data_IF_154088649335
#
_entry.id   IF_154088649335
#
_cell.length_a   1.000
_cell.length_b   1.000
_cell.length_c   1.000
_cell.angle_alpha   90.00
_cell.angle_beta   90.00
_cell.angle_gamma   90.00
#
_symmetry.space_group_name_H-M   'P 1'
#
loop_
_entity.id
_entity.type
_entity.pdbx_description
1 polymer ?
#
# COMPACT_ATOMS: atom_id res chain seq x y z
N UNK A 1 -21.75 -20.40 -61.09
CA UNK A 1 -20.95 -19.11 -60.51
C UNK A 1 -20.94 -19.13 -59.27
N UNK A 2 -20.53 -19.87 -58.45
CA UNK A 2 -20.47 -19.73 -56.66
C UNK A 2 -18.98 -20.16 -56.43
N UNK A 3 -18.62 -19.88 -55.41
CA UNK A 3 -17.34 -20.10 -54.85
C UNK A 3 -16.51 -19.44 -55.02
N UNK A 4 -16.04 -18.23 -54.40
CA UNK A 4 -15.22 -17.34 -54.15
C UNK A 4 -15.18 -16.47 -53.37
N UNK A 5 -16.07 -16.45 -52.27
CA UNK A 5 -16.62 -15.38 -51.42
C UNK A 5 -16.23 -16.32 -49.94
N UNK A 6 -16.52 -17.33 -49.88
CA UNK A 6 -16.76 -18.01 -48.74
C UNK A 6 -15.24 -18.32 -48.22
N UNK A 7 -14.16 -18.18 -48.56
CA UNK A 7 -12.60 -18.59 -48.28
C UNK A 7 -12.07 -17.59 -47.39
N UNK A 8 -12.33 -16.33 -47.25
CA UNK A 8 -12.23 -15.17 -46.64
C UNK A 8 -12.31 -14.68 -45.40
N UNK A 9 -13.35 -15.75 -44.90
CA UNK A 9 -13.75 -15.95 -43.36
C UNK A 9 -12.79 -16.75 -42.22
N UNK A 10 -12.21 -17.56 -42.83
CA UNK A 10 -11.46 -19.04 -41.52
C UNK A 10 -10.03 -18.28 -41.67
N UNK A 11 -9.57 -17.35 -41.19
CA UNK A 11 -8.25 -17.60 -40.08
C UNK A 11 -7.51 -16.27 -40.04
N UNK A 12 -8.41 -15.45 -39.23
CA UNK A 12 -8.12 -13.84 -38.22
C UNK A 12 -8.02 -14.48 -36.93
N UNK A 13 -6.61 -15.55 -36.93
CA UNK A 13 -6.73 -16.34 -35.47
C UNK A 13 -5.78 -15.31 -35.54
N UNK A 14 -5.90 -13.90 -35.07
CA UNK A 14 -5.12 -12.83 -34.26
C UNK A 14 -5.31 -12.72 -32.69
N UNK A 15 -5.03 -13.87 -32.26
CA UNK A 15 -4.14 -13.68 -30.75
C UNK A 15 -3.24 -12.50 -30.74
N UNK A 16 -3.20 -11.33 -29.91
CA UNK A 16 -2.65 -10.19 -29.89
C UNK A 16 -1.04 -11.20 -30.02
N UNK A 17 -0.08 -10.76 -30.93
CA UNK A 17 0.72 -10.93 -30.95
C UNK A 17 1.95 -9.98 -29.87
N UNK A 18 1.78 -10.85 -29.15
CA UNK A 18 2.60 -10.28 -27.59
C UNK A 18 3.86 -10.06 -27.89
N UNK A 19 4.53 -9.27 -28.33
CA UNK A 19 6.02 -8.55 -28.23
C UNK A 19 6.85 -9.22 -27.34
N UNK A 20 7.70 -10.20 -27.15
CA UNK A 20 8.94 -11.24 -26.23
C UNK A 20 9.43 -9.73 -25.73
N UNK A 21 9.71 -8.77 -26.43
CA UNK A 21 10.73 -7.76 -25.98
C UNK A 21 9.89 -7.10 -25.04
N UNK A 22 8.56 -6.37 -25.71
CA UNK A 22 8.16 -6.26 -24.44
C UNK A 22 7.72 -6.43 -23.04
N UNK A 23 7.37 -7.95 -23.08
CA UNK A 23 7.06 -8.71 -21.96
C UNK A 23 7.85 -8.35 -21.07
N UNK A 24 9.44 -8.93 -21.66
CA UNK A 24 10.95 -9.06 -21.01
C UNK A 24 10.71 -7.57 -20.07
N UNK A 25 10.76 -6.87 -21.09
CA UNK A 25 10.42 -5.51 -20.66
C UNK A 25 9.99 -4.96 -19.58
N UNK A 26 8.60 -5.53 -19.46
CA UNK A 26 7.07 -5.12 -18.15
C UNK A 26 7.94 -6.68 -16.92
N UNK A 27 8.34 -7.54 -17.00
CA UNK A 27 8.49 -8.36 -16.18
C UNK A 27 9.80 -7.43 -15.07
N UNK A 28 11.01 -6.90 -15.85
CA UNK A 28 11.73 -6.31 -15.21
C UNK A 28 11.03 -5.38 -14.36
N UNK A 29 9.91 -4.40 -15.16
CA UNK A 29 9.39 -3.49 -14.04
C UNK A 29 8.88 -3.68 -12.97
N UNK A 30 8.12 -5.31 -13.38
CA UNK A 30 7.49 -5.62 -12.36
C UNK A 30 8.59 -6.47 -10.87
N UNK A 31 9.73 -6.58 -11.30
CA UNK A 31 10.57 -7.22 -10.34
C UNK A 31 11.30 -6.07 -9.34
N UNK A 32 11.53 -4.55 -10.39
CA UNK A 32 12.41 -3.79 -9.77
C UNK A 32 11.05 -2.71 -8.91
N UNK A 33 9.82 -3.15 -9.28
CA UNK A 33 8.71 -2.69 -8.21
C UNK A 33 8.98 -3.26 -6.77
N UNK A 34 8.90 -4.63 -7.15
CA UNK A 34 9.16 -5.94 -6.03
C UNK A 34 10.14 -4.91 -5.16
N UNK A 35 11.47 -5.00 -5.55
CA UNK A 35 12.83 -4.91 -4.94
C UNK A 35 11.89 -3.36 -4.18
N UNK A 36 11.68 -2.37 -4.94
CA UNK A 36 11.53 -1.06 -3.97
C UNK A 36 10.08 -1.17 -3.31
N UNK A 37 9.27 -2.08 -3.56
CA UNK A 37 8.29 -2.32 -2.09
C UNK A 37 8.90 -2.68 -0.92
N UNK A 38 9.81 -3.61 -1.05
CA UNK A 38 10.35 -4.06 -0.02
C UNK A 38 11.17 -3.22 1.13
N UNK A 39 12.28 -2.46 0.16
CA UNK A 39 12.60 -1.36 0.31
C UNK A 39 12.34 -0.40 1.37
N UNK A 40 10.78 0.18 0.80
CA UNK A 40 9.98 0.93 0.87
C UNK A 40 9.50 0.27 2.90
N UNK A 41 9.00 -0.99 2.54
CA UNK A 41 8.60 -1.31 4.26
C UNK A 41 9.60 -1.23 5.00
N UNK A 42 10.89 -1.51 4.81
CA UNK A 42 12.22 -1.49 5.35
C UNK A 42 12.34 -0.28 6.30
N UNK A 43 12.39 0.88 5.53
CA UNK A 43 12.41 2.14 5.37
C UNK A 43 11.28 2.68 6.45
N UNK A 44 10.19 1.88 6.08
CA UNK A 44 8.40 2.67 6.89
C UNK A 44 8.73 1.79 8.33
N UNK A 45 9.08 0.68 8.46
CA UNK A 45 9.14 0.05 9.99
C UNK A 45 10.27 0.59 10.71
N UNK A 46 11.82 0.64 9.70
CA UNK A 46 12.99 1.92 10.98
C UNK A 46 11.99 2.87 11.24
N UNK A 47 11.77 3.73 10.31
CA UNK A 47 11.06 5.21 10.83
C UNK A 47 9.84 4.87 11.91
N UNK A 48 8.72 4.08 11.79
CA UNK A 48 8.31 3.89 12.71
C UNK A 48 8.15 3.97 14.18
N UNK A 49 9.91 2.69 14.11
CA UNK A 49 10.57 1.86 15.53
C UNK A 49 11.13 3.63 15.91
N UNK A 50 11.89 3.73 15.22
CA UNK A 50 12.59 5.35 15.51
C UNK A 50 11.78 6.27 15.89
N UNK A 51 10.53 6.52 15.38
CA UNK A 51 9.18 7.65 16.14
C UNK A 51 8.61 7.16 17.35
N UNK A 52 8.23 5.48 16.97
CA UNK A 52 7.72 5.04 18.64
C UNK A 52 8.82 5.05 19.78
N UNK A 53 9.93 4.95 19.49
CA UNK A 53 11.30 5.26 20.62
C UNK A 53 11.16 6.74 20.75
N UNK A 54 11.00 7.28 20.00
CA UNK A 54 11.22 9.04 20.45
C UNK A 54 10.00 9.25 21.25
N UNK A 55 8.98 8.78 20.55
CA UNK A 55 7.70 9.24 21.28
C UNK A 55 7.25 8.58 23.12
N UNK A 56 8.25 7.30 23.16
CA UNK A 56 8.92 6.36 24.37
C UNK A 56 9.35 7.53 25.23
N UNK A 57 10.56 8.09 24.72
CA UNK A 57 11.20 9.04 25.76
C UNK A 57 10.97 10.42 26.02
N UNK A 58 10.13 10.83 25.23
CA UNK A 58 9.22 12.41 25.22
C UNK A 58 8.38 12.02 26.66
N UNK A 59 7.51 10.31 26.27
CA UNK A 59 6.84 10.55 27.81
C UNK A 59 7.17 9.71 29.27
N UNK A 60 8.79 8.79 28.84
CA UNK A 60 8.98 9.35 30.30
C UNK A 60 9.72 10.68 30.96
N UNK A 61 9.88 11.30 30.06
CA UNK A 61 10.33 12.98 30.42
C UNK A 61 9.79 13.87 30.60
N UNK A 62 8.40 14.19 29.78
CA UNK A 62 7.74 14.86 29.82
C UNK A 62 6.29 15.13 30.67
N UNK A 63 5.79 13.67 30.75
CA UNK A 63 4.55 13.26 30.93
C UNK A 63 4.36 12.45 32.55
N UNK A 64 5.73 12.56 33.28
CA UNK A 64 5.74 12.11 34.46
C UNK A 64 6.01 13.51 35.34
N UNK A 65 4.73 14.42 34.96
CA UNK A 65 4.34 15.68 35.82
C UNK A 65 2.79 15.59 36.50
N UNK A 66 3.10 16.15 37.40
CA UNK A 66 1.73 16.07 38.36
C UNK A 66 0.18 16.70 37.72
N UNK A 67 0.12 17.61 36.33
CA UNK A 67 -0.97 18.30 36.11
C UNK A 67 -2.13 17.34 35.67
N UNK A 68 -3.25 17.89 35.79
CA UNK A 68 -4.30 17.54 35.64
C UNK A 68 -4.80 17.72 33.72
N UNK A 69 -4.71 16.02 33.17
CA UNK A 69 -4.96 16.09 31.82
C UNK A 69 -6.30 16.87 31.37
N UNK A 70 -6.74 17.84 30.37
CA UNK A 70 -7.64 18.49 29.91
C UNK A 70 -7.92 17.26 28.86
N UNK A 71 -9.17 16.54 28.66
CA UNK A 71 -9.48 15.66 27.41
C UNK A 71 -8.57 14.27 27.13
N UNK A 72 -7.99 13.37 27.73
CA UNK A 72 -7.41 13.19 27.69
C UNK A 72 -7.60 11.25 26.73
N UNK A 73 -9.08 11.64 26.33
CA UNK A 73 -10.23 10.76 25.22
C UNK A 73 -9.21 11.21 23.72
N UNK A 74 -9.16 12.25 23.41
CA UNK A 74 -8.46 12.89 22.37
C UNK A 74 -7.33 12.21 22.27
N UNK A 75 -6.12 12.38 22.95
CA UNK A 75 -4.44 11.65 23.23
C UNK A 75 -4.89 10.26 23.08
N UNK A 76 -5.97 9.32 23.29
CA UNK A 76 -6.17 7.88 23.18
C UNK A 76 -6.73 7.63 21.76
N UNK A 77 -7.51 8.59 21.55
CA UNK A 77 -8.07 8.97 20.25
C UNK A 77 -7.19 8.64 18.98
N UNK A 78 -6.10 9.69 19.13
CA UNK A 78 -4.89 10.23 18.28
C UNK A 78 -4.38 9.02 17.72
N UNK A 79 -3.54 8.50 19.18
CA UNK A 79 -2.85 7.60 19.36
C UNK A 79 -3.20 5.94 18.67
N UNK A 80 -4.72 5.79 18.57
CA UNK A 80 -5.35 4.56 17.99
C UNK A 80 -5.34 5.07 16.77
N UNK A 81 -5.84 5.95 16.42
CA UNK A 81 -5.74 6.27 14.78
C UNK A 81 -4.51 6.16 13.81
N UNK A 82 -3.57 6.38 14.58
CA UNK A 82 -1.76 6.65 14.32
C UNK A 82 -1.65 5.27 14.15
N UNK A 83 -1.79 4.52 14.93
CA UNK A 83 -1.67 3.02 14.92
C UNK A 83 -2.55 2.20 14.23
N UNK A 84 -3.03 2.64 14.11
CA UNK A 84 -3.94 1.87 13.30
C UNK A 84 -3.75 2.39 11.66
N UNK A 85 -3.63 3.00 11.28
CA UNK A 85 -2.81 4.25 10.28
C UNK A 85 -1.79 3.18 9.76
N UNK A 86 -0.86 3.35 10.71
CA UNK A 86 0.42 2.78 10.30
C UNK A 86 0.19 1.17 10.40
N UNK A 87 -0.46 0.60 10.75
CA UNK A 87 -0.86 -0.99 10.76
C UNK A 87 -1.46 -1.22 9.32
N UNK A 88 -2.19 -0.31 8.67
CA UNK A 88 -2.50 -0.21 7.51
C UNK A 88 -2.26 -0.20 6.14
N UNK A 89 -0.67 0.84 6.54
CA UNK A 89 -0.19 0.75 5.74
C UNK A 89 1.17 -0.09 5.32
N UNK A 90 1.66 -1.03 6.99
CA UNK A 90 2.21 -2.43 6.60
C UNK A 90 1.64 -3.19 5.95
N UNK A 91 0.96 -3.40 6.40
CA UNK A 91 -0.60 -4.42 5.43
C UNK A 91 -0.68 -4.14 4.08
N UNK A 92 -0.80 -3.08 3.94
CA UNK A 92 -0.67 -2.48 2.41
C UNK A 92 0.82 -2.75 1.68
N UNK A 93 1.50 -2.18 2.18
CA UNK A 93 3.30 -3.28 1.41
C UNK A 93 3.51 -4.37 1.39
N UNK A 94 2.55 -5.12 2.26
CA UNK A 94 2.54 -6.56 2.47
C UNK A 94 1.38 -7.50 1.47
N UNK A 95 0.67 -6.72 1.02
CA UNK A 95 -0.21 -7.19 0.17
C UNK A 95 0.11 -6.69 -1.52
N UNK A 96 0.51 -5.83 -1.69
CA UNK A 96 1.74 -4.74 -2.91
C UNK A 96 2.39 -6.02 -3.10
N UNK A 97 3.57 -6.69 -2.39
CA UNK A 97 4.36 -7.64 -2.76
C UNK A 97 3.82 -8.74 -2.63
N UNK A 98 2.46 -9.49 -2.27
CA UNK A 98 1.81 -10.35 -2.65
C UNK A 98 1.08 -10.50 -4.49
N UNK A 99 0.98 -8.57 -4.55
CA UNK A 99 -0.10 -9.08 -5.89
C UNK A 99 1.32 -8.83 -7.07
N UNK A 100 2.58 -7.98 -6.42
CA UNK A 100 3.70 -7.98 -7.51
C UNK A 100 4.31 -9.73 -7.79
N UNK A 101 4.91 -10.43 -7.22
CA UNK A 101 4.40 -11.69 -6.76
C UNK A 101 3.83 -12.25 -7.66
N UNK A 102 2.17 -12.82 -7.55
CA UNK A 102 1.54 -13.32 -8.36
C UNK A 102 1.93 -12.59 -10.25
N UNK A 103 1.84 -11.40 -10.34
CA UNK A 103 1.99 -10.38 -11.64
C UNK A 103 3.18 -11.12 -12.16
N UNK A 104 4.42 -10.98 -11.50
CA UNK A 104 5.57 -11.69 -12.33
C UNK A 104 5.29 -13.04 -12.80
N UNK A 105 4.63 -14.30 -11.35
CA UNK A 105 4.41 -15.75 -11.94
C UNK A 105 3.18 -15.83 -13.35
N UNK A 106 2.63 -14.72 -13.05
CA UNK A 106 1.39 -14.92 -14.77
C UNK A 106 2.38 -14.55 -15.52
N UNK A 107 3.55 -13.24 -15.99
CA UNK A 107 3.69 -13.13 -17.08
C UNK A 107 4.78 -14.70 -17.20
N UNK A 108 5.43 -15.54 -16.46
CA UNK A 108 6.08 -16.21 -16.59
C UNK A 108 5.29 -17.52 -16.81
N UNK A 109 4.32 -17.64 -17.00
CA UNK A 109 3.27 -18.59 -17.10
C UNK A 109 2.95 -18.57 -18.38
N UNK A 110 2.87 -16.91 -19.24
CA UNK A 110 2.24 -16.73 -20.41
C UNK A 110 0.67 -16.06 -19.57
N UNK A 111 0.26 -16.11 -18.78
CA UNK A 111 -1.28 -15.99 -18.56
C UNK A 111 -1.61 -14.39 -18.61
N UNK A 112 -1.37 -13.72 -19.74
CA UNK A 112 -1.50 -11.97 -20.24
C UNK A 112 -2.98 -12.05 -19.96
N UNK A 113 -4.36 -12.86 -20.01
CA UNK A 113 -5.44 -12.65 -20.00
C UNK A 113 -5.88 -12.36 -18.89
N UNK A 114 -5.25 -12.72 -17.74
CA UNK A 114 -5.99 -12.34 -16.16
C UNK A 114 -5.53 -11.14 -15.79
N UNK A 115 -6.52 -10.32 -15.12
CA UNK A 115 -5.95 -9.02 -14.07
C UNK A 115 -4.55 -9.51 -13.74
N UNK A 116 -3.73 -8.65 -13.61
CA UNK A 116 -2.11 -8.95 -12.75
C UNK A 116 -2.50 -8.28 -11.41
N UNK A 117 -1.96 -8.86 -10.53
CA UNK A 117 -1.90 -8.73 -9.20
C UNK A 117 -3.28 -9.38 -7.99
N UNK A 118 -4.44 -8.93 -9.22
CA UNK A 118 -5.90 -10.03 -8.37
C UNK A 118 -6.35 -8.56 -7.54
N UNK A 119 -6.84 -9.48 -6.61
CA UNK A 119 -7.55 -9.23 -4.96
C UNK A 119 -6.42 -7.95 -3.97
N UNK A 120 -5.54 -8.77 -4.36
CA UNK A 120 -4.30 -7.60 -3.57
C UNK A 120 -3.70 -6.46 -3.44
N UNK A 121 -4.17 -6.50 -5.08
CA UNK A 121 -3.79 -5.37 -5.28
C UNK A 121 -5.09 -4.12 -5.02
N UNK A 122 -6.48 -4.89 -5.16
CA UNK A 122 -7.57 -3.56 -4.37
C UNK A 122 -7.28 -3.85 -3.26
N UNK A 123 -7.16 -4.94 -2.16
CA UNK A 123 -6.98 -4.54 -1.28
C UNK A 123 -5.84 -3.56 -0.48
N UNK A 124 -4.32 -3.34 -1.40
CA UNK A 124 -3.49 -2.57 -0.58
C UNK A 124 -4.27 -0.66 -1.50
N UNK A 125 -4.61 -0.67 -2.22
CA UNK A 125 -6.05 0.41 -2.77
C UNK A 125 -6.58 1.05 -1.62
N UNK A 126 -7.72 0.28 -0.80
CA UNK A 126 -8.11 0.15 0.46
C UNK A 126 -7.97 0.55 1.57
N UNK A 127 -6.83 0.06 1.89
CA UNK A 127 -5.72 -0.35 3.06
C UNK A 127 -5.15 1.03 2.58
N UNK A 128 -4.50 1.65 1.81
CA UNK A 128 -3.72 2.77 1.49
C UNK A 128 -4.33 4.01 1.77
N UNK A 129 -6.08 4.46 1.30
CA UNK A 129 -7.04 5.41 1.50
C UNK A 129 -7.44 5.39 2.75
N UNK A 130 -7.89 4.13 3.54
CA UNK A 130 -8.09 4.08 4.76
C UNK A 130 -7.32 5.06 5.35
N UNK A 131 -5.89 4.17 5.37
CA UNK A 131 -4.48 4.69 6.43
C UNK A 131 -4.82 6.04 6.59
N UNK A 132 -4.81 6.86 5.15
CA UNK A 132 -4.36 7.90 4.96
C UNK A 132 -5.79 9.08 5.72
N UNK A 133 -6.72 8.49 5.78
CA UNK A 133 -8.08 9.09 6.15
C UNK A 133 -7.67 9.07 7.76
N UNK A 134 -7.14 7.76 8.56
CA UNK A 134 -7.03 8.20 9.83
C UNK A 134 -6.27 8.50 10.16
N UNK A 135 -4.80 8.26 9.66
CA UNK A 135 -3.35 9.46 9.85
C UNK A 135 -3.76 10.64 10.21
N UNK A 136 -5.07 11.21 9.17
CA UNK A 136 -5.59 13.02 9.01
C UNK A 136 -6.68 13.21 10.45
N UNK A 137 -7.10 12.23 10.66
CA UNK A 137 -8.17 12.43 11.72
C UNK A 137 -7.41 12.35 13.01
N UNK A 138 -6.25 11.70 12.53
CA UNK A 138 -5.20 11.11 14.39
C UNK A 138 -4.70 13.04 14.49
N UNK A 139 -3.82 13.39 13.20
CA UNK A 139 -3.76 14.47 13.65
C UNK A 139 -4.46 15.63 13.90
N UNK A 140 -5.71 15.94 13.68
CA UNK A 140 -6.25 16.90 13.57
C UNK A 140 -6.73 16.96 15.41
N UNK A 141 -7.15 15.35 15.77
CA UNK A 141 -7.19 14.89 17.26
C UNK A 141 -6.29 15.64 18.23
N UNK A 142 -5.08 14.89 18.17
CA UNK A 142 -3.51 15.47 18.82
C UNK A 142 -3.69 17.25 18.88
N UNK A 143 -4.05 17.60 17.62
CA UNK A 143 -3.66 19.37 17.38
C UNK A 143 -4.71 19.89 18.44
N UNK A 144 -5.75 18.90 19.05
CA UNK A 144 -6.97 19.67 19.33
C UNK A 144 -6.76 19.53 20.61
N UNK A 145 -6.07 18.58 21.15
CA UNK A 145 -5.75 18.03 22.71
C UNK A 145 -4.58 18.94 22.72
N UNK A 146 -3.64 19.16 21.92
CA UNK A 146 -2.42 20.13 22.89
C UNK A 146 -3.22 21.54 22.88
N UNK A 147 -3.86 22.15 22.09
CA UNK A 147 -4.18 23.02 22.07
C UNK A 147 -5.16 23.61 23.03
N UNK A 148 -5.42 22.69 23.75
CA UNK A 148 -6.06 22.62 25.06
C UNK A 148 -5.28 22.76 26.34
N UNK A 149 -4.34 22.01 26.28
CA UNK A 149 -3.41 21.47 27.26
C UNK A 149 -2.09 22.32 27.21
N UNK A 150 -2.03 22.92 26.25
CA UNK A 150 -0.79 24.37 26.18
C UNK A 150 -1.38 25.32 26.88
N UNK A 151 -1.22 25.32 28.09
CA UNK A 151 -1.54 26.43 28.12
C UNK A 151 0.02 26.95 29.37
#
# INVERSE_FOLDING_TARGET
MGSRRDTVLASSNDSPVIDPAAVSTYREHLVTARQKAQEDFDKTVLSLSGGALAISFAFVKDFIGQDPIIAPLLLMLAWGLWGLSSLFVLVSFYMSHLSLDRAIQQIDKGQYQYRLGGIAARITDILNATGGFMFFFGVCSIAVFVFFNLR
#
